data_IF_539034708116
#
_entry.id   IF_539034708116
#
_cell.length_a   1.000
_cell.length_b   1.000
_cell.length_c   1.000
_cell.angle_alpha   90.00
_cell.angle_beta   90.00
_cell.angle_gamma   90.00
#
_symmetry.space_group_name_H-M   'P 1'
#
loop_
_entity.id
_entity.type
_entity.pdbx_description
1 polymer ?
#
# COMPACT_ATOMS: atom_id res chain seq x y z
N UNK A 1 6.92 -7.13 4.79
CA UNK A 1 5.92 -6.77 3.74
C UNK A 1 5.68 -5.27 3.75
N UNK A 2 5.27 -4.75 2.62
CA UNK A 2 5.01 -3.28 2.53
C UNK A 2 3.73 -3.00 1.75
N UNK A 3 3.43 -1.73 1.60
CA UNK A 3 2.20 -1.34 0.86
C UNK A 3 2.47 -1.25 -0.65
N UNK A 4 3.72 -1.16 -1.01
CA UNK A 4 4.07 -1.06 -2.46
C UNK A 4 5.08 -2.13 -2.87
N UNK A 5 5.58 -2.88 -1.93
CA UNK A 5 6.56 -3.93 -2.31
C UNK A 5 5.80 -5.25 -2.55
N UNK A 6 6.18 -6.00 -3.56
CA UNK A 6 5.50 -7.29 -3.85
C UNK A 6 5.64 -8.29 -2.68
N UNK A 7 4.54 -8.80 -2.13
CA UNK A 7 3.14 -8.46 -2.51
C UNK A 7 2.77 -7.05 -2.04
N UNK A 8 2.36 -6.21 -2.95
CA UNK A 8 1.99 -4.84 -2.53
C UNK A 8 0.73 -4.86 -1.66
N UNK A 9 0.46 -3.77 -0.99
CA UNK A 9 -0.74 -3.71 -0.12
C UNK A 9 -1.36 -2.32 -0.15
N UNK A 10 -2.55 -2.24 -0.68
CA UNK A 10 -3.24 -0.92 -0.74
C UNK A 10 -4.70 -1.04 -0.34
N UNK A 11 -4.98 -2.00 0.50
CA UNK A 11 -6.38 -2.21 0.96
C UNK A 11 -6.56 -1.66 2.37
N UNK A 12 -5.54 -1.83 3.18
CA UNK A 12 -5.63 -1.33 4.58
C UNK A 12 -5.66 0.20 4.61
N UNK A 13 -5.71 0.73 5.80
CA UNK A 13 -5.74 2.21 5.93
C UNK A 13 -4.35 2.82 5.86
N UNK A 14 -3.52 2.43 6.79
CA UNK A 14 -2.14 2.98 6.80
C UNK A 14 -1.42 2.77 5.47
N UNK A 15 -2.08 2.14 4.53
CA UNK A 15 -1.43 1.90 3.20
C UNK A 15 -2.14 2.67 2.08
N UNK A 16 -3.28 3.23 2.39
CA UNK A 16 -4.02 3.99 1.34
C UNK A 16 -3.33 5.32 0.99
N UNK A 17 -2.90 6.07 1.99
CA UNK A 17 -2.21 7.36 1.75
C UNK A 17 -0.79 7.11 1.24
N UNK A 18 -0.70 6.41 0.14
CA UNK A 18 0.62 6.11 -0.45
C UNK A 18 0.56 6.22 -1.96
N UNK A 19 1.38 7.08 -2.50
CA UNK A 19 1.39 7.27 -3.98
C UNK A 19 1.25 5.93 -4.70
N UNK A 20 1.61 4.87 -4.02
CA UNK A 20 1.50 3.53 -4.66
C UNK A 20 0.12 2.93 -4.39
N UNK A 21 -0.84 3.78 -4.17
CA UNK A 21 -2.21 3.27 -3.91
C UNK A 21 -3.26 4.29 -4.35
N UNK A 22 -3.17 5.48 -3.81
CA UNK A 22 -4.15 6.53 -4.18
C UNK A 22 -3.92 7.00 -5.62
N UNK A 23 -4.95 7.36 -6.33
#
# INVERSE_FOLDING_TARGET
RDCCTPPKKCKDAQCKPQRCCAX
#
